data_IF_276760158249
#
_entry.id   IF_276760158249
#
_cell.length_a   1.000
_cell.length_b   1.000
_cell.length_c   1.000
_cell.angle_alpha   90.00
_cell.angle_beta   90.00
_cell.angle_gamma   90.00
#
_symmetry.space_group_name_H-M   'P 1'
#
loop_
_entity.id
_entity.type
_entity.pdbx_description
1 polymer ?
#
# COMPACT_ATOMS: atom_id res chain seq x y z
N UNK A 1 -22.00 -68.05 31.78
CA UNK A 1 -23.44 -68.81 31.95
C UNK A 1 -24.45 -67.42 32.04
N UNK A 2 -24.75 -66.79 30.77
CA UNK A 2 -25.15 -67.69 29.67
C UNK A 2 -25.01 -66.22 28.06
N UNK A 3 -24.23 -66.01 27.99
CA UNK A 3 -23.76 -66.84 26.82
C UNK A 3 -25.04 -67.95 25.52
N UNK A 4 -25.88 -67.04 26.18
CA UNK A 4 -27.13 -67.45 24.92
C UNK A 4 -27.76 -66.53 24.36
N UNK A 5 -27.66 -65.58 24.65
CA UNK A 5 -28.22 -63.80 23.93
C UNK A 5 -27.67 -63.54 22.53
N UNK A 6 -26.23 -63.97 22.66
CA UNK A 6 -25.36 -64.04 21.96
C UNK A 6 -25.49 -64.67 19.86
N UNK A 7 -26.56 -65.78 20.23
CA UNK A 7 -26.67 -66.34 19.08
C UNK A 7 -27.96 -66.29 18.05
N UNK A 8 -28.73 -65.24 18.64
CA UNK A 8 -29.87 -64.58 18.33
C UNK A 8 -29.85 -63.28 17.46
N UNK A 9 -28.55 -62.74 17.15
CA UNK A 9 -27.66 -61.67 16.86
C UNK A 9 -27.44 -62.12 15.33
N UNK A 10 -26.86 -63.23 15.22
CA UNK A 10 -26.04 -64.26 14.04
C UNK A 10 -26.91 -64.83 13.01
N UNK A 11 -28.42 -64.99 13.59
CA UNK A 11 -29.29 -65.32 11.97
C UNK A 11 -30.24 -64.30 11.17
N UNK A 12 -30.26 -63.31 11.89
CA UNK A 12 -30.99 -61.69 10.95
C UNK A 12 -29.53 -61.31 9.99
N UNK A 13 -28.06 -61.82 10.10
CA UNK A 13 -26.93 -61.21 9.88
C UNK A 13 -26.94 -62.18 8.62
N UNK A 14 -27.91 -62.74 8.00
CA UNK A 14 -27.56 -63.55 6.44
C UNK A 14 -28.29 -63.83 5.36
N UNK A 15 -29.36 -62.86 5.44
CA UNK A 15 -30.55 -62.72 4.48
C UNK A 15 -30.68 -61.19 4.14
N UNK A 16 -29.93 -60.33 4.38
CA UNK A 16 -29.79 -59.04 3.67
C UNK A 16 -28.95 -58.56 3.13
N UNK A 17 -27.98 -59.35 2.77
CA UNK A 17 -25.83 -58.67 2.67
C UNK A 17 -25.77 -59.28 1.43
N UNK A 18 -26.60 -60.29 0.47
CA UNK A 18 -26.14 -60.41 -0.75
C UNK A 18 -27.35 -59.61 -1.98
N UNK A 19 -26.99 -58.25 -1.60
CA UNK A 19 -27.42 -57.44 -2.52
C UNK A 19 -26.82 -55.99 -3.00
N UNK A 20 -25.26 -56.09 -2.34
CA UNK A 20 -24.51 -55.24 -2.65
C UNK A 20 -23.29 -55.76 -2.44
N UNK A 21 -22.53 -55.17 -3.99
CA UNK A 21 -21.35 -55.63 -4.61
C UNK A 21 -21.23 -56.78 -5.50
N UNK A 22 -21.76 -57.45 -6.78
CA UNK A 22 -20.38 -57.07 -7.39
C UNK A 22 -20.77 -56.44 -8.74
N UNK A 23 -21.53 -55.30 -8.86
CA UNK A 23 -20.95 -54.36 -10.39
C UNK A 23 -19.73 -53.90 -10.64
N UNK A 24 -19.03 -54.77 -10.24
CA UNK A 24 -17.33 -54.27 -10.62
C UNK A 24 -17.16 -53.66 -12.40
N UNK A 25 -18.41 -53.11 -12.54
CA UNK A 25 -17.09 -52.66 -14.41
C UNK A 25 -18.53 -51.35 -14.85
N UNK A 26 -17.61 -50.69 -15.03
CA UNK A 26 -18.73 -49.40 -16.03
C UNK A 26 -18.72 -48.30 -15.21
N UNK A 27 -17.98 -47.52 -13.96
CA UNK A 27 -17.96 -46.15 -13.60
C UNK A 27 -16.43 -45.82 -13.24
N UNK A 28 -16.00 -45.86 -14.39
CA UNK A 28 -14.26 -45.21 -14.41
C UNK A 28 -14.84 -43.84 -15.13
N UNK A 29 -15.30 -42.91 -15.02
CA UNK A 29 -15.56 -41.32 -16.14
C UNK A 29 -16.30 -40.17 -15.39
N UNK A 30 -16.45 -39.83 -14.25
CA UNK A 30 -16.77 -38.81 -13.63
C UNK A 30 -15.96 -38.32 -12.37
N UNK A 31 -14.92 -37.99 -11.95
CA UNK A 31 -14.94 -37.67 -11.09
C UNK A 31 -13.58 -36.36 -11.07
N UNK A 32 -13.27 -36.21 -12.41
CA UNK A 32 -11.83 -35.63 -12.55
C UNK A 32 -12.48 -33.78 -12.99
N UNK A 33 -13.71 -33.78 -13.19
CA UNK A 33 -13.57 -31.97 -14.09
C UNK A 33 -14.03 -30.73 -13.14
N UNK A 34 -14.39 -30.96 -11.49
CA UNK A 34 -14.77 -29.59 -11.24
C UNK A 34 -13.67 -28.97 -9.95
N UNK A 35 -12.64 -30.05 -10.03
CA UNK A 35 -11.32 -29.05 -8.98
C UNK A 35 -10.24 -28.69 -9.80
N UNK A 36 -10.29 -29.02 -10.88
CA UNK A 36 -9.36 -28.31 -11.77
C UNK A 36 -9.76 -26.32 -11.92
N UNK A 37 -10.67 -26.09 -12.06
CA UNK A 37 -11.40 -24.79 -12.13
C UNK A 37 -11.17 -24.04 -11.01
N UNK A 38 -11.21 -24.46 -9.70
CA UNK A 38 -11.25 -23.57 -8.89
C UNK A 38 -9.31 -23.42 -8.22
N UNK A 39 -8.51 -24.24 -8.66
CA UNK A 39 -7.33 -23.86 -8.19
C UNK A 39 -6.72 -22.80 -9.22
N UNK A 40 -7.42 -22.45 -10.62
CA UNK A 40 -6.62 -21.23 -11.42
C UNK A 40 -7.39 -20.27 -10.95
N UNK A 41 -8.50 -20.13 -10.23
CA UNK A 41 -9.04 -18.69 -10.28
C UNK A 41 -8.53 -18.18 -8.65
N UNK A 42 -7.24 -18.83 -7.59
CA UNK A 42 -6.81 -18.84 -6.72
C UNK A 42 -5.54 -18.35 -7.16
N UNK A 43 -4.92 -19.01 -8.35
CA UNK A 43 -3.78 -18.70 -8.61
C UNK A 43 -3.30 -17.27 -9.59
N UNK A 44 -4.88 -17.14 -10.44
CA UNK A 44 -4.48 -15.45 -11.12
C UNK A 44 -5.01 -14.59 -9.93
N UNK A 45 -5.26 -14.63 -8.78
CA UNK A 45 -5.63 -13.57 -7.68
C UNK A 45 -4.32 -13.25 -6.75
N UNK A 46 -3.73 -14.60 -7.27
CA UNK A 46 -2.40 -14.55 -6.40
C UNK A 46 -1.10 -13.88 -7.53
N UNK A 47 -1.32 -13.94 -8.61
CA UNK A 47 -0.89 -13.58 -9.99
C UNK A 47 -0.81 -12.43 -9.76
N UNK A 48 -1.58 -11.21 -9.97
CA UNK A 48 -2.41 -10.01 -9.61
C UNK A 48 -1.47 -9.27 -8.56
N UNK A 49 -2.04 -9.99 -7.53
CA UNK A 49 -1.32 -9.31 -5.98
C UNK A 49 -0.23 -9.26 -6.28
N UNK A 50 0.73 -9.94 -7.15
CA UNK A 50 2.41 -9.95 -6.31
C UNK A 50 2.79 -9.01 -7.92
N UNK A 51 1.69 -8.89 -8.82
CA UNK A 51 2.24 -8.10 -10.15
C UNK A 51 1.84 -6.42 -9.44
N UNK A 52 0.80 -6.26 -9.01
CA UNK A 52 0.32 -5.00 -8.09
C UNK A 52 1.47 -4.84 -6.93
N UNK A 53 1.84 -5.62 -5.96
CA UNK A 53 3.24 -5.51 -5.37
C UNK A 53 4.18 -4.98 -5.74
N UNK A 54 4.33 -5.53 -6.63
CA UNK A 54 5.77 -5.52 -7.48
C UNK A 54 5.73 -3.78 -8.22
N UNK A 55 4.62 -3.58 -8.40
CA UNK A 55 4.60 -2.33 -9.36
C UNK A 55 4.39 -1.04 -8.20
N UNK A 56 4.02 -1.43 -7.03
CA UNK A 56 3.88 -0.41 -5.75
C UNK A 56 5.75 -0.23 -5.13
N UNK A 57 6.18 -1.81 -5.27
CA UNK A 57 7.51 -1.74 -4.88
C UNK A 57 8.20 -1.13 -5.79
N UNK A 58 8.36 -1.10 -7.39
CA UNK A 58 9.08 -0.05 -7.91
C UNK A 58 8.41 1.51 -7.76
N UNK A 59 7.75 1.71 -7.81
CA UNK A 59 7.13 3.32 -7.89
C UNK A 59 7.66 3.98 -6.35
N UNK A 60 7.78 2.99 -4.85
CA UNK A 60 8.75 3.39 -4.01
C UNK A 60 9.75 3.48 -4.20
N UNK A 61 10.23 2.73 -4.56
CA UNK A 61 11.83 2.87 -5.17
C UNK A 61 12.17 3.41 -6.12
N UNK A 62 11.39 4.09 -7.25
CA UNK A 62 11.92 4.92 -7.79
C UNK A 62 11.54 6.48 -6.98
N UNK A 63 11.07 6.43 -7.05
CA UNK A 63 10.81 7.63 -5.50
C UNK A 63 11.53 7.96 -4.47
N UNK A 64 12.38 6.90 -3.92
CA UNK A 64 13.04 6.79 -2.95
C UNK A 64 14.88 7.23 -4.18
N UNK A 65 14.77 6.58 -5.33
CA UNK A 65 15.74 6.68 -6.05
C UNK A 65 15.98 8.04 -6.03
N UNK A 66 14.52 9.10 -7.08
CA UNK A 66 14.83 10.75 -6.64
C UNK A 66 15.33 10.83 -5.86
N UNK A 67 14.64 10.60 -4.63
CA UNK A 67 14.63 11.66 -3.68
C UNK A 67 16.04 11.88 -3.14
N UNK A 68 17.15 10.30 -3.10
CA UNK A 68 18.41 10.13 -2.95
C UNK A 68 19.80 10.23 -3.80
N UNK A 69 18.70 11.05 -5.62
CA UNK A 69 19.83 11.72 -6.32
C UNK A 69 19.51 13.19 -6.72
N UNK A 70 18.59 13.68 -5.37
CA UNK A 70 18.41 15.13 -5.45
C UNK A 70 19.98 15.57 -4.89
N UNK A 71 20.60 16.28 -5.66
CA UNK A 71 21.72 17.35 -5.82
C UNK A 71 21.22 18.18 -4.27
N UNK A 72 22.29 18.93 -3.49
CA UNK A 72 22.23 20.02 -2.39
C UNK A 72 20.78 20.85 -2.72
N UNK A 73 21.77 21.18 -3.88
CA UNK A 73 20.72 22.38 -4.73
C UNK A 73 19.19 22.26 -4.97
N UNK A 74 18.85 21.13 -5.76
CA UNK A 74 17.83 20.85 -5.58
C UNK A 74 17.13 20.64 -4.61
N UNK A 75 17.56 20.13 -3.72
CA UNK A 75 16.64 20.01 -2.39
C UNK A 75 16.37 21.32 -1.96
N UNK A 76 17.54 22.18 -1.88
CA UNK A 76 17.76 23.66 -1.36
C UNK A 76 16.38 24.27 -2.32
N UNK A 77 16.24 23.86 -3.31
CA UNK A 77 14.93 24.80 -4.28
C UNK A 77 13.97 24.37 -4.08
N UNK A 78 13.52 22.80 -3.93
CA UNK A 78 12.63 22.72 -3.43
C UNK A 78 12.09 22.66 -1.93
N UNK A 79 12.87 23.26 -0.86
CA UNK A 79 12.85 23.86 0.32
C UNK A 79 12.44 25.27 -0.21
N UNK A 80 12.67 25.75 -0.96
CA UNK A 80 12.53 27.63 -1.21
C UNK A 80 11.05 27.32 -1.69
N UNK A 81 10.78 26.52 -2.38
CA UNK A 81 9.68 26.74 -3.43
C UNK A 81 8.35 26.35 -2.75
N UNK A 82 8.65 25.30 -1.67
CA UNK A 82 7.98 24.80 -0.60
C UNK A 82 7.63 26.25 0.66
N UNK A 83 8.82 26.76 0.69
CA UNK A 83 8.43 27.96 1.69
C UNK A 83 7.30 28.91 0.93
N UNK A 84 8.02 29.38 -0.56
CA UNK A 84 7.00 30.47 -0.91
C UNK A 84 6.25 29.60 -0.99
N UNK A 85 5.20 28.58 -1.57
CA UNK A 85 4.09 28.21 -1.54
C UNK A 85 2.94 28.58 0.21
N UNK A 86 3.79 27.93 1.02
CA UNK A 86 3.66 28.71 2.20
C UNK A 86 2.95 29.80 2.17
N UNK A 87 3.62 30.56 2.26
CA UNK A 87 3.78 31.88 2.03
C UNK A 87 2.35 32.60 1.29
N UNK A 88 2.05 31.97 0.40
CA UNK A 88 1.23 32.54 -0.90
C UNK A 88 -0.35 32.04 -0.26
N UNK A 89 -0.05 30.62 0.51
CA UNK A 89 -1.26 30.01 0.56
C UNK A 89 -1.53 30.92 2.45
N UNK A 90 -1.24 31.50 3.20
CA UNK A 90 -1.18 32.40 3.84
C UNK A 90 -1.73 33.63 3.87
N UNK A 91 -1.34 34.38 2.71
CA UNK A 91 -1.67 35.43 2.43
C UNK A 91 -3.32 35.26 1.80
N UNK A 92 -3.44 34.55 1.24
CA UNK A 92 -5.68 33.95 1.44
C UNK A 92 -6.26 34.22 2.03
N UNK A 93 -5.42 34.40 4.21
CA UNK A 93 -6.21 34.50 4.91
C UNK A 93 -6.81 36.06 5.47
N UNK A 94 -6.74 36.56 6.41
CA UNK A 94 -6.90 37.89 6.80
C UNK A 94 -5.93 38.38 7.47
N UNK A 95 -4.84 38.84 6.99
CA UNK A 95 -3.47 39.21 7.46
C UNK A 95 -3.79 40.44 7.70
N UNK A 96 -2.78 41.31 8.40
CA UNK A 96 -2.51 42.78 8.37
C UNK A 96 -2.04 42.74 8.03
N UNK A 97 -2.07 44.57 7.10
CA UNK A 97 -1.06 45.03 5.95
C UNK A 97 0.51 45.29 5.91
N UNK A 98 0.91 45.31 7.60
CA UNK A 98 2.20 45.08 7.52
C UNK A 98 2.92 43.41 7.57
N UNK A 99 1.78 42.19 8.16
CA UNK A 99 2.09 40.71 7.47
C UNK A 99 2.33 40.44 6.21
N UNK A 100 0.80 41.09 5.38
CA UNK A 100 1.07 41.12 4.10
C UNK A 100 2.42 41.59 3.61
N UNK A 101 2.94 42.66 4.04
CA UNK A 101 4.17 43.56 3.64
C UNK A 101 5.59 42.46 3.62
N UNK A 102 5.57 41.84 4.71
CA UNK A 102 6.70 40.84 5.06
C UNK A 102 6.36 40.06 4.39
N UNK A 103 5.68 39.71 4.49
CA UNK A 103 5.51 38.12 3.31
C UNK A 103 5.60 38.22 1.77
N UNK A 104 5.21 39.01 1.56
CA UNK A 104 5.65 39.93 -0.16
C UNK A 104 7.42 40.46 0.13
N UNK A 105 8.04 41.03 1.00
CA UNK A 105 9.25 41.12 1.14
C UNK A 105 10.34 39.68 0.78
N UNK A 106 9.81 38.58 1.82
CA UNK A 106 10.46 37.35 1.91
C UNK A 106 9.65 36.61 0.86
N UNK A 107 8.78 36.40 0.10
CA UNK A 107 8.68 36.30 -0.89
C UNK A 107 9.79 36.54 -2.68
N UNK A 108 10.08 37.99 -2.60
CA UNK A 108 10.96 38.65 -3.20
C UNK A 108 12.31 38.14 -2.96
N UNK A 109 12.94 38.34 -1.57
CA UNK A 109 14.45 37.72 -1.01
C UNK A 109 14.22 36.21 -1.11
N UNK A 110 13.37 35.23 -1.05
CA UNK A 110 13.46 33.77 -1.81
C UNK A 110 13.81 33.48 -3.33
N UNK A 111 13.27 34.40 -3.67
CA UNK A 111 12.81 34.79 -5.46
C UNK A 111 13.95 34.79 -6.15
N UNK A 112 14.99 35.67 -5.64
CA UNK A 112 16.11 36.35 -5.89
C UNK A 112 17.16 35.55 -5.89
N UNK A 113 17.62 35.63 -6.80
CA UNK A 113 19.43 35.22 -7.39
C UNK A 113 20.86 35.85 -7.15
N UNK A 114 20.54 37.24 -6.50
CA UNK A 114 20.81 37.79 -5.98
C UNK A 114 21.34 37.54 -4.41
N UNK A 115 20.10 37.42 -4.19
CA UNK A 115 20.36 36.73 -2.56
C UNK A 115 21.00 35.83 -2.09
N UNK A 116 21.94 36.01 -1.34
CA UNK A 116 22.77 34.60 -0.61
C UNK A 116 22.25 33.58 0.23
N UNK A 117 22.19 31.90 -0.20
CA UNK A 117 21.83 31.34 0.36
C UNK A 117 20.96 30.86 1.81
N UNK A 118 22.27 31.43 2.63
CA UNK A 118 22.72 31.51 4.25
C UNK A 118 21.61 32.74 4.68
N UNK A 119 21.46 33.56 3.86
CA UNK A 119 20.21 34.47 4.22
C UNK A 119 18.44 34.39 3.39
N UNK A 120 18.82 33.23 2.45
CA UNK A 120 17.49 32.72 2.00
C UNK A 120 17.03 31.74 3.28
N UNK A 121 17.91 31.04 3.90
CA UNK A 121 17.79 30.06 5.19
C UNK A 121 17.30 30.42 6.33
N UNK A 122 18.19 31.70 6.71
CA UNK A 122 17.96 32.32 8.10
C UNK A 122 16.29 33.01 7.92
N UNK A 123 15.87 33.67 6.50
CA UNK A 123 14.33 34.21 6.30
C UNK A 123 13.61 32.69 6.59
N UNK A 124 13.71 31.77 5.94
CA UNK A 124 13.06 30.19 6.25
C UNK A 124 12.46 30.31 7.86
N UNK A 125 13.70 30.16 8.33
CA UNK A 125 13.94 29.38 9.85
C UNK A 125 12.92 30.38 10.20
N UNK A 126 13.20 31.93 9.84
CA UNK A 126 12.70 32.90 11.21
C UNK A 126 11.28 32.82 10.71
N UNK A 127 10.58 32.54 9.68
CA UNK A 127 8.84 32.65 9.72
C UNK A 127 8.36 31.36 10.11
N UNK A 128 9.16 29.98 9.81
CA UNK A 128 8.43 29.14 10.01
C UNK A 128 9.66 27.75 10.78
N UNK A 129 10.27 28.48 11.59
CA UNK A 129 11.38 27.47 12.33
C UNK A 129 12.06 26.45 11.16
N UNK A 130 11.74 25.30 11.80
CA UNK A 130 12.13 24.04 10.98
C UNK A 130 11.06 23.50 9.98
N UNK A 131 10.94 24.60 8.63
CA UNK A 131 10.66 24.34 7.58
C UNK A 131 10.60 22.96 7.09
N UNK A 132 11.99 22.23 7.60
CA UNK A 132 12.28 20.74 6.67
C UNK A 132 11.48 19.43 7.53
N UNK A 133 11.15 19.81 8.60
CA UNK A 133 10.10 18.96 9.33
C UNK A 133 8.76 19.51 8.70
N UNK A 134 8.25 20.23 8.86
CA UNK A 134 7.09 21.22 8.33
C UNK A 134 6.53 20.44 7.04
N UNK A 135 7.81 20.48 6.03
CA UNK A 135 7.76 20.15 4.39
C UNK A 135 7.25 18.30 4.87
N UNK A 136 8.00 17.65 5.70
CA UNK A 136 7.26 16.23 5.80
C UNK A 136 6.04 16.05 6.69
N UNK A 137 6.00 16.76 7.07
CA UNK A 137 4.28 16.76 7.95
C UNK A 137 3.58 16.91 6.62
N UNK A 138 3.52 18.07 6.19
CA UNK A 138 2.30 18.26 4.61
C UNK A 138 2.96 17.76 3.93
N UNK A 139 3.37 16.53 3.61
CA UNK A 139 3.36 15.67 2.31
C UNK A 139 2.27 14.23 2.22
#
# INVERSE_FOLDING_TARGET
MDNQAEQLQQQEKEEVVEEQEEKQEEKQGDLLSKNQKRNQKKKEKKKKLKEQNQEIIQQVEEEIKAKLNLSEAEQTDLEIAWCIKQIKLGLTQKLTPEEIKISMSMIELLESNQVPLVKKRMAMKSSFGDYRKLMKQHK
#
